data_IF_443933231495
#
_entry.id   IF_443933231495
#
_cell.length_a   1.000
_cell.length_b   1.000
_cell.length_c   1.000
_cell.angle_alpha   90.00
_cell.angle_beta   90.00
_cell.angle_gamma   90.00
#
_symmetry.space_group_name_H-M   'P 1'
#
loop_
_entity.id
_entity.type
_entity.pdbx_description
1 polymer ?
#
# COMPACT_ATOMS: atom_id res chain seq x y z
N UNK A 1 -12.53 -1.90 -44.33
CA UNK A 1 -12.29 -1.30 -42.71
C UNK A 1 -13.45 -1.70 -41.82
N UNK A 2 -12.72 -2.05 -40.70
CA UNK A 2 -13.30 -2.70 -39.23
C UNK A 2 -13.97 -2.03 -38.99
N UNK A 3 -15.35 -1.35 -38.44
CA UNK A 3 -15.54 -0.22 -37.88
C UNK A 3 -15.27 -0.61 -36.16
N UNK A 4 -14.26 0.39 -36.00
CA UNK A 4 -14.54 0.66 -34.21
C UNK A 4 -15.63 0.17 -33.69
N UNK A 5 -15.78 -0.64 -32.58
CA UNK A 5 -16.93 -0.47 -31.96
C UNK A 5 -16.93 0.64 -31.03
N UNK A 6 -17.40 1.50 -32.02
CA UNK A 6 -16.95 2.94 -31.57
C UNK A 6 -17.96 3.87 -30.95
N UNK A 7 -17.71 4.69 -30.07
CA UNK A 7 -18.68 5.97 -29.62
C UNK A 7 -19.18 5.29 -28.62
N UNK A 8 -20.55 5.31 -28.83
CA UNK A 8 -21.26 4.91 -27.53
C UNK A 8 -21.19 3.85 -26.78
N UNK A 9 -21.24 3.12 -26.77
CA UNK A 9 -20.17 2.09 -26.04
C UNK A 9 -18.71 2.76 -25.14
N UNK A 10 -17.88 3.07 -25.81
CA UNK A 10 -16.86 3.54 -25.10
C UNK A 10 -17.15 4.61 -24.13
N UNK A 11 -17.88 5.84 -24.49
CA UNK A 11 -18.50 6.62 -23.18
C UNK A 11 -19.27 6.03 -22.41
N UNK A 12 -20.24 5.26 -22.60
CA UNK A 12 -20.74 4.32 -21.34
C UNK A 12 -19.74 3.31 -20.36
N UNK A 13 -18.70 2.82 -21.19
CA UNK A 13 -17.86 1.89 -20.36
C UNK A 13 -16.88 3.26 -18.86
N UNK A 14 -16.85 4.36 -19.65
CA UNK A 14 -16.16 5.69 -18.83
C UNK A 14 -17.18 5.98 -17.67
N UNK A 15 -18.63 6.10 -18.11
CA UNK A 15 -19.70 6.24 -17.03
C UNK A 15 -19.36 5.58 -16.12
N UNK A 16 -20.01 4.08 -16.88
CA UNK A 16 -20.39 2.93 -15.47
C UNK A 16 -18.71 2.95 -14.82
N UNK A 17 -17.80 2.56 -15.07
CA UNK A 17 -16.34 2.97 -14.27
C UNK A 17 -16.02 4.23 -13.67
N UNK A 18 -16.97 4.95 -13.48
CA UNK A 18 -16.87 6.12 -12.85
C UNK A 18 -17.35 6.01 -11.48
N UNK A 19 -16.54 6.70 -10.38
CA UNK A 19 -16.83 6.44 -9.08
C UNK A 19 -16.41 5.15 -8.68
N UNK A 20 -15.53 4.18 -9.19
CA UNK A 20 -15.03 2.88 -8.65
C UNK A 20 -13.23 3.18 -8.67
N UNK A 21 -13.10 2.55 -7.08
CA UNK A 21 -12.19 3.15 -6.19
C UNK A 21 -11.59 1.11 -6.06
N UNK A 22 -9.97 0.88 -6.03
CA UNK A 22 -9.14 0.17 -5.95
C UNK A 22 -9.51 -0.27 -4.09
N UNK A 23 -9.24 -1.36 -4.24
CA UNK A 23 -9.26 -1.45 -2.62
C UNK A 23 -8.16 -2.79 -2.33
N UNK A 24 -6.85 -2.25 -1.06
CA UNK A 24 -6.14 -3.44 -1.15
C UNK A 24 -7.15 -5.22 -0.20
N UNK A 25 -5.85 -5.71 -0.05
CA UNK A 25 -6.47 -7.14 0.68
C UNK A 25 -7.01 -6.84 2.34
N UNK A 26 -6.39 -5.50 2.74
CA UNK A 26 -7.14 -5.42 3.67
C UNK A 26 -8.85 -4.25 3.81
N UNK A 27 -8.88 -4.55 2.61
CA UNK A 27 -10.42 -3.58 2.25
C UNK A 27 -10.20 -2.54 2.08
N UNK A 28 -9.03 -1.52 2.32
CA UNK A 28 -8.40 -0.10 2.43
C UNK A 28 -8.28 0.53 1.22
N UNK A 29 -8.94 1.57 1.18
CA UNK A 29 -8.60 2.21 -0.23
C UNK A 29 -7.54 2.49 -0.89
N UNK A 30 -7.35 2.11 -1.59
CA UNK A 30 -6.23 2.31 -2.44
C UNK A 30 -6.02 3.87 -2.73
N UNK A 31 -5.06 4.44 -1.85
CA UNK A 31 -4.60 6.32 -2.47
C UNK A 31 -4.42 6.31 -3.50
N UNK A 32 -5.05 6.99 -4.33
CA UNK A 32 -4.78 7.79 -5.57
C UNK A 32 -3.66 8.76 -5.57
N UNK A 33 -3.34 8.99 -6.95
CA UNK A 33 -1.63 9.88 -6.89
C UNK A 33 -2.82 11.50 -6.55
N UNK A 34 -2.08 12.28 -5.42
CA UNK A 34 -2.11 13.64 -5.04
C UNK A 34 -1.36 13.94 -6.65
N UNK A 35 -2.61 14.98 -6.99
CA UNK A 35 -1.95 16.20 -8.20
C UNK A 35 -1.04 16.81 -7.33
N UNK A 36 0.04 17.84 -8.11
CA UNK A 36 0.63 18.62 -7.99
C UNK A 36 -0.22 19.93 -8.15
N UNK A 37 0.13 20.58 -7.19
CA UNK A 37 -0.90 22.16 -7.39
C UNK A 37 -1.30 23.12 -8.59
N UNK A 38 -0.06 23.43 -9.43
CA UNK A 38 0.55 23.71 -10.58
C UNK A 38 -0.80 22.94 -11.46
N UNK A 39 -1.28 21.68 -11.02
CA UNK A 39 -1.62 20.56 -12.21
C UNK A 39 -2.70 20.79 -12.22
N UNK A 40 -3.63 21.74 -12.20
CA UNK A 40 -5.35 21.93 -12.12
C UNK A 40 -6.29 21.78 -13.42
N UNK A 41 -7.17 20.53 -13.19
CA UNK A 41 -8.22 20.60 -14.31
C UNK A 41 -8.91 21.92 -14.59
N UNK A 42 -9.18 21.80 -15.88
CA UNK A 42 -10.43 22.95 -16.01
C UNK A 42 -11.65 22.50 -16.64
N UNK A 43 -12.81 23.03 -16.17
CA UNK A 43 -14.00 22.30 -16.98
C UNK A 43 -15.01 21.45 -16.17
N UNK A 44 -15.95 20.97 -16.55
CA UNK A 44 -17.12 20.73 -15.46
C UNK A 44 -16.49 19.40 -15.27
N UNK A 45 -17.02 18.57 -14.03
CA UNK A 45 -16.46 17.11 -13.64
C UNK A 45 -15.12 16.55 -14.09
N UNK A 46 -14.23 17.55 -14.26
CA UNK A 46 -12.76 17.05 -14.10
C UNK A 46 -12.32 16.93 -12.83
N UNK A 47 -12.20 15.44 -12.92
CA UNK A 47 -11.19 15.24 -11.50
C UNK A 47 -9.82 14.59 -12.08
N UNK A 48 -9.13 14.76 -10.88
CA UNK A 48 -8.01 14.33 -10.81
C UNK A 48 -7.53 13.36 -11.31
N UNK A 49 -7.85 11.72 -11.63
CA UNK A 49 -7.99 11.10 -12.28
C UNK A 49 -8.10 11.38 -14.01
N UNK A 50 -9.33 11.89 -13.94
CA UNK A 50 -9.26 12.43 -15.42
C UNK A 50 -8.65 13.12 -16.12
N UNK A 51 -7.94 13.98 -15.05
CA UNK A 51 -6.97 14.76 -15.87
C UNK A 51 -5.43 13.98 -15.83
N UNK A 52 -5.15 13.31 -15.17
CA UNK A 52 -4.14 11.97 -15.25
C UNK A 52 -4.10 11.42 -16.14
N UNK A 53 -5.22 10.86 -16.76
CA UNK A 53 -5.70 9.90 -17.55
C UNK A 53 -5.56 10.68 -19.24
N UNK A 54 -5.77 11.87 -19.20
CA UNK A 54 -5.96 12.77 -20.02
C UNK A 54 -4.54 12.90 -20.65
N UNK A 55 -3.43 13.64 -19.55
CA UNK A 55 -2.13 13.64 -19.87
C UNK A 55 -1.40 12.49 -20.43
N UNK A 56 -1.78 11.44 -19.66
CA UNK A 56 -1.43 10.14 -19.64
C UNK A 56 -1.38 9.74 -21.59
N UNK A 57 -2.57 9.99 -21.78
CA UNK A 57 -3.05 9.55 -23.25
C UNK A 57 -2.57 10.89 -24.19
N UNK A 58 -2.22 11.91 -23.94
CA UNK A 58 -1.53 12.94 -24.70
C UNK A 58 -0.55 12.55 -25.27
N UNK A 59 0.29 11.95 -23.77
CA UNK A 59 1.91 11.62 -23.70
C UNK A 59 1.94 10.16 -24.52
N UNK A 60 1.05 9.27 -24.44
CA UNK A 60 1.12 8.32 -25.25
C UNK A 60 1.00 8.65 -26.92
N UNK A 61 0.19 9.16 -27.07
CA UNK A 61 -0.06 9.10 -28.65
C UNK A 61 0.33 10.65 -29.48
N UNK A 62 1.31 11.56 -28.44
CA UNK A 62 2.25 12.43 -29.10
C UNK A 62 3.62 12.60 -27.94
N UNK A 63 4.49 13.01 -29.50
CA UNK A 63 5.84 12.89 -28.68
C UNK A 63 6.14 14.84 -28.25
N UNK A 64 4.65 15.67 -28.35
CA UNK A 64 5.06 16.86 -28.36
C UNK A 64 4.67 17.31 -26.50
N UNK A 65 5.37 18.31 -26.11
CA UNK A 65 5.28 18.54 -25.18
C UNK A 65 3.89 18.55 -24.73
N UNK A 66 3.34 18.78 -22.93
CA UNK A 66 1.94 18.48 -22.34
C UNK A 66 2.16 20.59 -21.65
N UNK A 67 1.50 21.25 -22.29
CA UNK A 67 1.48 22.78 -21.99
C UNK A 67 0.14 23.64 -21.26
N UNK A 68 -0.97 22.15 -21.49
CA UNK A 68 -2.29 22.32 -21.01
C UNK A 68 -2.76 23.58 -21.92
N UNK A 69 -4.17 24.24 -21.62
CA UNK A 69 -4.76 25.34 -22.14
C UNK A 69 -3.83 26.99 -21.97
N UNK A 70 -3.24 27.60 -22.87
CA UNK A 70 -2.59 28.75 -22.48
C UNK A 70 -3.34 29.90 -22.81
N UNK A 71 -4.42 29.91 -23.16
CA UNK A 71 -5.25 31.00 -23.18
C UNK A 71 -6.24 31.12 -22.18
N UNK A 72 -6.26 32.64 -22.12
CA UNK A 72 -6.87 32.97 -20.39
C UNK A 72 -8.79 33.04 -20.51
N UNK A 73 -8.68 32.88 -21.90
CA UNK A 73 -10.16 32.62 -22.45
C UNK A 73 -10.64 31.44 -21.70
N UNK A 74 -9.98 30.49 -20.97
CA UNK A 74 -9.93 29.20 -20.07
C UNK A 74 -10.10 29.52 -18.79
N UNK A 75 -10.24 30.68 -17.96
CA UNK A 75 -10.32 31.26 -16.77
C UNK A 75 -12.02 31.55 -17.12
N UNK A 76 -12.14 32.63 -17.96
CA UNK A 76 -13.26 33.25 -18.40
C UNK A 76 -14.25 32.25 -18.42
N UNK A 77 -14.17 30.92 -19.25
CA UNK A 77 -15.24 29.91 -19.77
C UNK A 77 -14.48 28.30 -19.74
N UNK A 78 -14.75 27.88 -18.48
CA UNK A 78 -13.60 26.99 -17.83
C UNK A 78 -14.15 25.43 -18.72
N UNK A 79 -14.92 25.65 -19.70
CA UNK A 79 -15.29 24.63 -20.62
C UNK A 79 -14.56 25.06 -22.11
N UNK A 80 -14.29 25.95 -22.31
CA UNK A 80 -13.38 26.45 -23.85
C UNK A 80 -12.69 25.20 -23.66
N UNK A 81 -12.69 24.76 -24.97
CA UNK A 81 -11.72 24.02 -25.25
C UNK A 81 -10.65 24.81 -26.51
N UNK A 82 -10.03 25.30 -26.76
CA UNK A 82 -9.33 25.79 -27.54
C UNK A 82 -7.85 25.24 -28.08
N UNK A 83 -7.08 24.38 -27.72
CA UNK A 83 -6.45 23.87 -27.79
C UNK A 83 -6.50 22.33 -27.94
N UNK A 84 -7.15 21.33 -28.78
CA UNK A 84 -7.70 20.08 -28.95
C UNK A 84 -6.13 19.26 -28.55
N UNK A 85 -5.30 19.12 -29.14
CA UNK A 85 -4.05 19.02 -28.89
C UNK A 85 -3.33 18.90 -27.62
N UNK A 86 -4.05 19.37 -26.55
CA UNK A 86 -3.41 19.89 -25.30
C UNK A 86 -4.51 19.27 -24.45
N UNK A 87 -4.55 18.58 -23.60
CA UNK A 87 -5.60 18.27 -22.28
C UNK A 87 -6.13 19.57 -21.53
N UNK A 88 -7.40 19.43 -21.32
CA UNK A 88 -7.97 20.20 -21.25
C UNK A 88 -7.83 20.92 -19.39
N UNK A 89 -6.54 21.38 -18.76
CA UNK A 89 -6.13 22.17 -17.84
C UNK A 89 -5.35 23.33 -18.26
N UNK A 90 -5.10 24.11 -16.73
CA UNK A 90 -4.77 25.17 -16.58
C UNK A 90 -2.99 24.65 -17.14
N UNK A 91 -2.79 26.22 -17.93
CA UNK A 91 -1.48 25.87 -18.11
C UNK A 91 -0.20 25.91 -17.18
N UNK A 92 0.70 25.03 -17.49
CA UNK A 92 1.65 24.53 -16.24
C UNK A 92 3.03 24.69 -16.48
N UNK A 93 4.10 25.01 -15.72
CA UNK A 93 4.97 24.46 -16.34
C UNK A 93 6.10 23.99 -15.35
N UNK A 94 7.15 22.97 -15.56
CA UNK A 94 7.72 21.94 -14.98
C UNK A 94 9.32 22.84 -14.64
N UNK A 95 9.31 23.15 -13.59
CA UNK A 95 10.98 24.04 -13.48
C UNK A 95 12.23 23.12 -13.20
N UNK A 96 13.24 23.03 -12.96
CA UNK A 96 14.33 22.74 -12.58
C UNK A 96 14.17 21.99 -11.21
N UNK A 97 13.36 22.91 -10.52
CA UNK A 97 13.26 22.16 -8.98
C UNK A 97 12.38 21.72 -8.67
N UNK A 98 11.38 21.50 -9.50
CA UNK A 98 10.60 20.04 -9.64
C UNK A 98 11.08 18.90 -9.96
N UNK A 99 12.17 19.00 -10.62
CA UNK A 99 12.74 17.53 -11.16
C UNK A 99 13.49 17.07 -10.33
N UNK A 100 14.51 17.84 -9.40
CA UNK A 100 15.21 17.83 -8.34
C UNK A 100 14.66 17.11 -6.89
N UNK A 101 13.31 17.90 -6.58
CA UNK A 101 12.69 17.41 -5.90
C UNK A 101 12.36 16.26 -6.51
N UNK A 102 11.16 15.33 -7.30
CA UNK A 102 11.13 14.35 -7.68
C UNK A 102 11.55 13.57 -8.05
N UNK A 103 13.67 13.21 -8.18
CA UNK A 103 14.71 12.76 -7.96
C UNK A 103 14.90 12.50 -6.84
N UNK A 104 14.88 12.98 -5.76
CA UNK A 104 15.06 13.03 -4.19
C UNK A 104 14.25 12.65 -3.74
N UNK A 105 12.53 12.55 -4.16
CA UNK A 105 11.83 11.80 -3.53
C UNK A 105 11.95 10.38 -3.53
N UNK A 106 12.76 9.91 -5.43
CA UNK A 106 12.45 8.70 -6.00
C UNK A 106 14.07 8.21 -5.29
N UNK A 107 15.29 8.69 -5.32
CA UNK A 107 16.06 8.18 -4.31
C UNK A 107 15.65 7.74 -2.75
N UNK A 108 15.07 8.97 -2.01
CA UNK A 108 14.88 8.59 -0.38
C UNK A 108 13.85 7.44 -0.69
N UNK A 109 12.63 7.01 -1.29
CA UNK A 109 11.72 6.01 -1.26
C UNK A 109 12.60 4.49 -1.66
N UNK A 110 13.61 4.52 -2.64
CA UNK A 110 14.31 3.28 -2.93
C UNK A 110 15.21 2.57 -1.41
N UNK A 111 15.85 4.10 -1.45
CA UNK A 111 16.62 3.62 0.06
C UNK A 111 16.18 2.59 1.10
N UNK A 112 14.72 3.55 1.69
CA UNK A 112 14.08 2.71 2.04
C UNK A 112 13.67 1.52 1.73
N UNK A 113 12.87 1.55 0.93
CA UNK A 113 12.94 0.13 0.36
C UNK A 113 14.09 -1.07 0.30
N UNK A 114 15.62 -0.38 0.09
CA UNK A 114 16.49 -1.20 0.22
C UNK A 114 16.81 -1.59 1.75
N UNK A 115 17.08 -0.76 2.42
CA UNK A 115 16.88 -0.58 3.74
C UNK A 115 15.60 -2.16 4.78
N UNK A 116 14.65 -2.09 4.04
CA UNK A 116 13.19 -2.81 4.27
C UNK A 116 13.62 -4.28 3.76
N UNK A 117 13.96 -4.78 2.59
CA UNK A 117 14.57 -5.67 1.92
C UNK A 117 15.79 -6.49 2.54
N UNK A 118 16.84 -5.34 3.22
CA UNK A 118 17.87 -5.91 4.07
C UNK A 118 17.66 -6.39 5.49
N UNK A 119 16.76 -5.30 6.05
CA UNK A 119 16.29 -5.66 6.90
C UNK A 119 15.41 -7.22 7.67
N UNK A 120 14.83 -7.16 6.17
CA UNK A 120 13.54 -8.87 6.03
C UNK A 120 14.70 -10.14 6.08
N UNK A 121 15.91 -9.97 5.10
CA UNK A 121 16.64 -10.77 4.96
C UNK A 121 17.86 -11.63 6.20
N UNK A 122 17.99 -10.23 7.07
CA UNK A 122 18.24 -10.46 8.15
C UNK A 122 17.59 -11.28 9.00
N UNK A 123 15.70 -10.98 9.31
CA UNK A 123 14.55 -11.23 10.10
C UNK A 123 15.29 -12.51 9.81
N UNK A 124 14.64 -13.02 8.52
CA UNK A 124 14.54 -14.45 7.80
C UNK A 124 16.18 -15.27 8.13
N UNK A 125 16.76 -15.21 8.42
CA UNK A 125 18.07 -15.89 8.65
C UNK A 125 18.20 -16.07 10.02
N UNK A 126 17.69 -15.20 10.93
CA UNK A 126 17.87 -15.64 12.68
C UNK A 126 16.57 -16.44 12.74
N UNK A 127 15.28 -16.45 12.22
CA UNK A 127 14.67 -17.38 12.27
C UNK A 127 15.16 -18.78 11.88
N UNK A 128 15.80 -18.77 10.78
CA UNK A 128 16.35 -19.85 10.38
C UNK A 128 17.78 -20.92 11.36
N UNK A 129 18.03 -19.72 11.91
CA UNK A 129 19.32 -19.74 12.81
C UNK A 129 18.62 -20.38 14.33
N UNK A 130 17.52 -19.52 15.06
CA UNK A 130 16.12 -20.26 16.00
C UNK A 130 15.99 -21.59 15.93
N UNK A 131 15.57 -21.77 14.53
CA UNK A 131 14.40 -23.10 14.65
C UNK A 131 15.66 -24.65 14.19
N UNK A 132 17.05 -24.06 14.59
CA UNK A 132 18.31 -24.82 14.14
C UNK A 132 19.55 -25.52 15.72
N UNK A 133 18.40 -24.58 16.75
CA UNK A 133 19.04 -24.97 18.41
C UNK A 133 17.79 -25.74 18.86
N UNK A 134 18.03 -27.12 18.41
CA UNK A 134 16.94 -27.90 19.17
C UNK A 134 17.73 -28.31 20.61
N UNK A 135 16.62 -28.17 21.83
CA UNK A 135 17.25 -27.84 23.01
C UNK A 135 18.16 -29.77 22.93
N UNK A 136 19.46 -29.95 23.09
CA UNK A 136 19.86 -31.05 23.33
C UNK A 136 19.74 -31.58 24.90
N UNK A 137 19.18 -32.34 25.09
CA UNK A 137 18.79 -33.81 25.99
C UNK A 137 19.94 -33.58 27.44
N UNK A 138 19.30 -33.36 28.80
CA UNK A 138 20.22 -33.50 30.10
C UNK A 138 19.28 -34.72 30.28
N UNK A 139 20.27 -35.90 30.29
CA UNK A 139 20.06 -37.18 30.57
C UNK A 139 19.52 -37.88 31.99
N UNK A 140 18.64 -39.01 32.57
CA UNK A 140 18.99 -39.19 33.26
C UNK A 140 18.52 -39.89 34.52
N UNK A 141 17.41 -40.87 34.62
CA UNK A 141 17.21 -41.14 36.24
C UNK A 141 16.26 -41.85 36.61
N UNK A 142 15.71 -42.68 35.59
CA UNK A 142 15.23 -43.75 36.36
C UNK A 142 15.61 -44.60 37.37
N UNK A 143 14.84 -43.90 38.47
CA UNK A 143 14.60 -44.78 39.98
C UNK A 143 13.50 -45.37 40.12
N UNK A 144 12.55 -46.45 39.60
CA UNK A 144 11.89 -47.36 40.11
C UNK A 144 12.43 -47.60 41.60
N UNK A 145 11.71 -47.10 42.97
CA UNK A 145 11.94 -47.64 43.96
C UNK A 145 10.60 -47.76 44.81
N UNK A 146 10.68 -49.28 45.62
CA UNK A 146 9.25 -49.35 45.74
C UNK A 146 9.49 -48.80 46.99
N UNK A 147 8.24 -47.99 47.51
CA UNK A 147 8.07 -48.22 49.47
C UNK A 147 7.35 -48.64 49.78
N UNK A 148 7.80 -50.06 49.98
CA UNK A 148 6.98 -51.14 50.94
C UNK A 148 7.22 -51.03 52.56
N UNK A 149 6.42 -50.64 53.69
CA UNK A 149 5.92 -50.99 54.98
C UNK A 149 5.99 -49.20 55.65
N UNK A 150 4.58 -49.12 56.02
CA UNK A 150 4.33 -48.45 56.84
C UNK A 150 3.92 -49.12 58.11
N UNK A 151 4.94 -48.94 59.24
CA UNK A 151 4.88 -49.50 60.96
C UNK A 151 3.37 -48.55 61.46
N UNK A 152 2.89 -48.78 61.72
CA UNK A 152 2.30 -47.86 62.81
C UNK A 152 2.20 -48.68 64.15
N UNK A 153 2.79 -47.36 65.32
CA UNK A 153 3.00 -48.16 66.06
C UNK A 153 2.00 -47.05 66.88
N UNK A 154 0.66 -47.25 67.04
CA UNK A 154 -0.06 -46.68 68.18
C UNK A 154 0.14 -47.14 69.23
N UNK A 155 0.30 -45.54 70.03
CA UNK A 155 0.42 -45.34 71.45
C UNK A 155 -0.20 -44.31 71.78
N UNK A 156 -1.50 -44.86 72.45
CA UNK A 156 -2.41 -43.81 73.19
C UNK A 156 -2.74 -44.73 74.25
N UNK A 157 -2.39 -44.25 75.22
CA UNK A 157 -2.74 -44.53 76.28
C UNK A 157 -3.16 -43.96 76.95
N UNK A 158 -4.94 -43.39 77.95
CA UNK A 158 -5.19 -43.35 79.54
C UNK A 158 -5.30 -41.55 79.48
N UNK A 159 -6.34 -40.88 79.88
CA UNK A 159 -7.10 -41.53 80.63
C UNK A 159 -8.83 -40.79 80.74
N UNK A 160 -9.81 -41.83 80.65
CA UNK A 160 -10.88 -41.16 81.92
C UNK A 160 -11.65 -40.20 81.55
N UNK A 161 -13.19 -40.64 82.38
CA UNK A 161 -14.09 -40.14 82.93
C UNK A 161 -14.99 -39.32 82.68
N UNK A 162 -16.11 -39.19 82.06
CA UNK A 162 -17.46 -39.32 83.02
C UNK A 162 -18.78 -39.07 82.20
N UNK A 163 -19.61 -39.88 82.90
CA UNK A 163 -21.35 -39.96 82.45
C UNK A 163 -22.04 -40.70 81.64
#
# INVERSE_FOLDING_TARGET
>A
MKGDVSGPLRLFWEKKLSGLNAFDIAEELVKTMDLPKGLQGVGPGCTDETLLSAIASALHTSTMPITGQLSAAVEKNPGVWLNTSQPLCKAFMVTDEDIRKQEELVQQVRKRLEEALMADMLAHVEEIARDGEAPTEKEGGEEEGEDEEEEEEQDHDQEMENV
#
